data_IF_857944548678
#
_entry.id   IF_857944548678
#
_cell.length_a   1.000
_cell.length_b   1.000
_cell.length_c   1.000
_cell.angle_alpha   90.00
_cell.angle_beta   90.00
_cell.angle_gamma   90.00
#
_symmetry.space_group_name_H-M   'P 1'
#
loop_
_entity.id
_entity.type
_entity.pdbx_description
1 polymer ?
#
# COMPACT_ATOMS: atom_id res chain seq x y z
N UNK A 1 -40.59 -0.26 43.70
CA UNK A 1 -40.33 -0.15 42.84
C UNK A 1 -39.03 -0.54 42.44
N UNK A 2 -38.39 -1.57 41.49
CA UNK A 2 -37.32 -2.05 41.30
C UNK A 2 -37.34 -3.03 39.89
N UNK A 3 -38.09 -2.70 39.14
CA UNK A 3 -38.07 -3.80 38.02
C UNK A 3 -37.88 -2.84 36.42
N UNK A 4 -37.52 -1.62 36.58
CA UNK A 4 -37.19 -0.62 35.78
C UNK A 4 -35.94 0.09 34.94
N UNK A 5 -35.40 -0.75 36.21
CA UNK A 5 -33.51 -0.43 36.01
C UNK A 5 -32.40 -1.07 35.14
N UNK A 6 -33.64 -2.71 35.14
CA UNK A 6 -32.57 -3.37 34.16
C UNK A 6 -33.00 -3.38 32.71
N UNK A 7 -33.40 -2.86 32.54
CA UNK A 7 -34.08 -2.30 30.89
C UNK A 7 -33.61 -1.20 30.76
N UNK A 8 -32.39 -0.80 31.29
CA UNK A 8 -31.95 0.76 30.24
C UNK A 8 -30.46 0.00 30.20
N UNK A 9 -30.11 -0.84 30.70
CA UNK A 9 -28.40 -1.34 30.30
C UNK A 9 -28.83 -1.99 29.46
N UNK A 10 -29.68 -2.71 28.50
CA UNK A 10 -29.33 -3.26 27.20
C UNK A 10 -29.44 -2.37 25.94
N UNK A 11 -29.85 -1.21 26.05
CA UNK A 11 -29.67 0.02 25.18
C UNK A 11 -28.46 0.30 24.67
N UNK A 12 -27.37 0.02 25.28
CA UNK A 12 -26.15 0.75 24.92
C UNK A 12 -25.03 -0.10 24.07
N UNK A 13 -25.18 -1.21 24.02
CA UNK A 13 -24.24 -1.99 23.38
C UNK A 13 -24.73 -2.29 21.62
N UNK A 14 -24.38 -1.93 20.10
CA UNK A 14 -23.32 -1.38 20.36
C UNK A 14 -23.19 -0.20 19.00
N UNK A 15 -23.06 0.89 19.28
CA UNK A 15 -22.82 2.07 17.77
C UNK A 15 -21.94 1.54 17.02
N UNK A 16 -21.24 0.10 17.00
CA UNK A 16 -19.97 -0.27 16.12
C UNK A 16 -19.74 -1.41 15.22
N UNK A 17 -20.92 -1.03 14.39
CA UNK A 17 -21.06 -1.42 13.13
C UNK A 17 -20.60 -0.26 12.20
N UNK A 18 -19.54 0.28 12.84
CA UNK A 18 -18.93 1.13 11.60
C UNK A 18 -18.12 -0.27 10.60
N UNK A 19 -19.06 -0.57 9.41
CA UNK A 19 -18.51 -1.52 8.12
C UNK A 19 -17.64 -0.55 8.00
N UNK A 20 -16.42 -1.12 8.50
CA UNK A 20 -14.50 -1.03 7.65
C UNK A 20 -15.06 -0.39 6.06
N UNK A 21 -15.35 0.87 5.70
CA UNK A 21 -15.53 0.58 4.16
C UNK A 21 -14.28 0.03 3.58
N UNK A 22 -14.25 -0.67 2.99
CA UNK A 22 -12.83 -1.71 2.25
C UNK A 22 -12.89 -0.39 1.21
N UNK A 23 -12.07 0.48 1.65
CA UNK A 23 -11.61 1.27 0.24
C UNK A 23 -10.92 0.38 -0.15
N UNK A 24 -11.30 0.60 -1.68
CA UNK A 24 -10.65 -0.23 -2.67
C UNK A 24 -9.28 -0.22 -2.48
N UNK A 25 -8.65 -1.24 -1.69
CA UNK A 25 -7.05 -1.14 -2.43
C UNK A 25 -6.19 -0.92 -3.75
N UNK A 26 -5.77 0.54 -3.70
CA UNK A 26 -6.07 1.47 -5.08
C UNK A 26 -4.69 0.12 -5.86
N UNK A 27 -5.48 -0.24 -6.88
CA UNK A 27 -4.76 -1.64 -7.59
C UNK A 27 -3.48 -0.57 -8.35
N UNK A 28 -2.22 -1.01 -7.86
CA UNK A 28 -1.29 -0.94 -8.72
C UNK A 28 -0.69 -1.73 -9.83
N UNK A 29 -0.66 -0.80 -10.63
CA UNK A 29 0.09 -1.76 -12.44
C UNK A 29 1.56 -1.88 -11.85
N UNK A 30 1.68 -3.03 -12.33
CA UNK A 30 3.10 -3.22 -12.71
C UNK A 30 3.41 -3.54 -14.18
N UNK A 31 4.13 -2.70 -14.22
CA UNK A 31 4.55 -3.01 -16.17
C UNK A 31 6.26 -3.18 -16.08
N UNK A 32 6.71 -4.44 -16.57
CA UNK A 32 7.88 -4.99 -16.90
C UNK A 32 8.72 -4.27 -18.10
N UNK A 33 9.30 -3.29 -17.84
CA UNK A 33 9.99 -2.80 -19.14
C UNK A 33 10.65 -3.29 -19.57
N UNK A 34 12.11 -3.77 -18.83
CA UNK A 34 12.73 -4.60 -19.41
C UNK A 34 13.04 -6.06 -18.14
N UNK A 35 14.14 -6.82 -18.46
CA UNK A 35 14.85 -7.49 -17.72
C UNK A 35 15.52 -6.64 -16.11
N UNK A 36 15.71 -5.32 -16.66
CA UNK A 36 16.49 -4.74 -15.65
C UNK A 36 15.63 -3.70 -15.22
N UNK A 37 14.69 -3.22 -15.74
CA UNK A 37 13.59 -1.92 -15.40
C UNK A 37 12.16 -2.64 -14.85
N UNK A 38 11.38 -2.26 -13.90
CA UNK A 38 10.30 -2.04 -13.84
C UNK A 38 9.71 -1.47 -12.95
N UNK A 39 8.42 -0.31 -13.71
CA UNK A 39 7.57 0.13 -13.40
C UNK A 39 6.14 -0.02 -12.92
N UNK A 40 6.18 0.69 -11.65
CA UNK A 40 5.03 0.12 -10.68
C UNK A 40 4.06 1.44 -10.70
N UNK A 41 3.24 1.61 -11.18
CA UNK A 41 2.02 2.46 -11.38
C UNK A 41 0.97 2.41 -10.07
N UNK A 42 1.34 3.49 -9.15
CA UNK A 42 0.19 3.65 -7.79
C UNK A 42 -0.33 4.78 -7.67
N UNK A 43 -1.74 5.07 -8.86
CA UNK A 43 -2.40 6.41 -8.86
C UNK A 43 -2.08 7.84 -9.19
N UNK A 44 -1.22 8.09 -8.22
CA UNK A 44 -0.39 9.41 -8.21
C UNK A 44 0.99 9.24 -8.43
N UNK A 45 1.84 8.36 -7.90
CA UNK A 45 3.19 8.00 -7.98
C UNK A 45 2.95 6.66 -9.07
N UNK A 46 4.27 6.82 -9.53
CA UNK A 46 4.67 5.79 -10.18
C UNK A 46 6.31 5.44 -9.88
N UNK A 47 6.66 4.18 -9.51
CA UNK A 47 7.57 3.62 -9.25
C UNK A 47 8.54 3.23 -10.19
N UNK A 48 9.85 3.97 -10.59
CA UNK A 48 10.77 2.92 -11.51
C UNK A 48 11.88 2.19 -11.00
N UNK A 49 12.33 1.16 -10.72
CA UNK A 49 12.88 0.02 -10.14
C UNK A 49 13.48 -0.59 -11.03
N UNK A 50 15.16 -0.37 -11.28
CA UNK A 50 16.35 -0.35 -11.90
C UNK A 50 16.75 -1.65 -11.04
N UNK A 51 17.04 -2.85 -11.62
CA UNK A 51 17.51 -4.38 -11.30
C UNK A 51 19.15 -4.13 -11.78
N UNK A 52 20.06 -4.63 -10.59
CA UNK A 52 21.35 -4.95 -11.69
C UNK A 52 21.40 -6.39 -11.68
N UNK A 53 22.68 -6.97 -12.80
CA UNK A 53 22.47 -8.05 -13.36
C UNK A 53 23.01 -9.04 -12.44
N UNK A 54 22.68 -10.07 -11.46
CA UNK A 54 22.52 -10.26 -10.55
C UNK A 54 23.87 -12.03 -11.14
N UNK A 55 24.94 -12.05 -10.42
CA UNK A 55 25.68 -13.27 -10.82
C UNK A 55 25.01 -14.23 -9.96
N UNK A 56 24.31 -14.49 -9.05
CA UNK A 56 24.10 -15.46 -8.08
C UNK A 56 22.59 -14.95 -7.89
N UNK A 57 21.79 -16.07 -7.37
CA UNK A 57 20.16 -16.07 -7.01
C UNK A 57 19.79 -15.33 -5.75
N UNK A 58 21.00 -14.97 -4.90
CA UNK A 58 20.78 -15.03 -3.34
C UNK A 58 21.01 -13.10 -3.04
N UNK A 59 21.55 -12.54 -3.89
CA UNK A 59 21.54 -11.38 -4.23
C UNK A 59 20.04 -10.08 -3.87
N UNK A 60 19.77 -9.35 -2.94
CA UNK A 60 19.10 -8.14 -3.61
C UNK A 60 19.37 -7.80 -5.07
N UNK A 61 18.70 -7.87 -6.18
CA UNK A 61 18.85 -7.41 -7.66
C UNK A 61 18.82 -6.03 -7.47
N UNK A 62 17.96 -5.45 -6.89
CA UNK A 62 17.65 -3.87 -6.91
C UNK A 62 18.43 -2.79 -6.81
N UNK A 63 18.75 -2.47 -7.57
CA UNK A 63 20.02 -1.06 -7.87
C UNK A 63 19.50 -0.04 -7.18
N UNK A 64 18.39 0.70 -8.08
CA UNK A 64 18.04 1.42 -7.51
C UNK A 64 16.35 1.64 -7.41
N UNK A 65 15.83 2.51 -6.66
CA UNK A 65 13.88 2.83 -6.44
C UNK A 65 14.32 4.50 -7.12
N UNK A 66 13.09 4.84 -7.72
CA UNK A 66 12.75 6.33 -8.27
C UNK A 66 11.31 6.43 -7.87
N UNK A 67 10.90 6.97 -7.11
CA UNK A 67 9.93 8.01 -6.93
C UNK A 67 9.23 8.78 -8.55
N UNK A 68 8.54 8.57 -9.18
CA UNK A 68 8.13 9.85 -10.25
C UNK A 68 6.10 10.66 -9.54
N UNK A 69 6.25 11.44 -9.40
CA UNK A 69 5.04 12.10 -9.93
C UNK A 69 5.08 13.31 -10.53
N UNK A 70 3.94 13.83 -10.72
CA UNK A 70 3.82 15.19 -12.24
C UNK A 70 4.33 16.49 -10.88
N UNK A 71 5.23 16.25 -10.19
CA UNK A 71 6.23 17.58 -9.12
C UNK A 71 7.19 17.31 -9.72
N UNK A 72 7.90 16.08 -9.36
CA UNK A 72 8.77 15.75 -8.36
C UNK A 72 8.90 13.99 -8.84
N UNK A 73 10.25 13.87 -9.24
CA UNK A 73 11.20 12.95 -9.18
C UNK A 73 12.62 12.73 -8.00
N UNK A 74 12.13 11.74 -7.10
CA UNK A 74 13.17 11.33 -5.95
C UNK A 74 13.80 10.14 -6.26
N UNK A 75 15.12 9.82 -5.94
CA UNK A 75 14.78 8.69 -5.62
C UNK A 75 15.39 8.36 -4.43
N UNK A 76 14.27 6.98 -3.71
CA UNK A 76 14.20 6.50 -2.88
C UNK A 76 15.35 5.72 -1.86
N UNK A 77 15.77 4.44 -2.93
CA UNK A 77 17.04 3.84 -2.48
C UNK A 77 17.76 3.48 -3.34
N UNK A 78 18.76 3.41 -2.80
CA UNK A 78 20.34 3.24 -3.99
C UNK A 78 20.94 2.02 -3.29
N UNK A 79 21.42 1.20 -4.07
CA UNK A 79 22.26 0.46 -3.77
C UNK A 79 23.82 0.23 -4.11
#
# INVERSE_FOLDING_TARGET
MKKYLILLFICTLPLLAQESVVVPQKKCEVIKLSNFNTLVSCHNFDYLIEYQETRRDDEDSVKKITAISLKETKIIKTQ
#
